data_IF_642484108637
#
_entry.id   IF_642484108637
#
_cell.length_a   1.000
_cell.length_b   1.000
_cell.length_c   1.000
_cell.angle_alpha   90.00
_cell.angle_beta   90.00
_cell.angle_gamma   90.00
#
_symmetry.space_group_name_H-M   'P 1'
#
loop_
_entity.id
_entity.type
_entity.pdbx_description
1 polymer ?
#
# COMPACT_ATOMS: atom_id res chain seq x y z
N UNK A 1 11.78 -0.86 14.62
CA UNK A 1 10.52 -1.84 15.17
C UNK A 1 9.56 -1.33 14.36
N UNK A 2 8.67 -2.05 13.34
CA UNK A 2 7.67 -1.84 12.65
C UNK A 2 6.98 -2.50 13.57
N UNK A 3 5.84 -1.74 13.87
CA UNK A 3 4.61 -2.10 14.86
C UNK A 3 3.96 -3.11 14.29
N UNK A 4 3.54 -4.25 15.23
CA UNK A 4 2.39 -5.33 14.96
C UNK A 4 1.26 -4.51 14.41
N UNK A 5 0.43 -4.89 13.39
CA UNK A 5 -0.71 -4.16 13.14
C UNK A 5 -1.86 -4.45 14.23
N UNK A 6 -1.18 -4.02 15.29
CA UNK A 6 -2.73 -4.37 15.96
C UNK A 6 -2.49 -2.73 16.88
N UNK A 7 -3.81 -2.11 16.79
CA UNK A 7 -4.08 -0.76 17.50
C UNK A 7 -3.51 0.66 17.32
N UNK A 8 -3.28 0.61 15.87
CA UNK A 8 -3.11 2.12 15.19
C UNK A 8 -4.71 2.57 14.75
N UNK A 9 -5.20 3.53 15.33
CA UNK A 9 -6.96 4.44 15.11
C UNK A 9 -6.66 3.95 13.60
N UNK A 10 -8.15 3.71 12.86
CA UNK A 10 -8.28 3.47 11.58
C UNK A 10 -7.86 5.30 11.48
N UNK A 11 -7.56 5.60 10.11
CA UNK A 11 -7.65 6.70 9.52
C UNK A 11 -8.24 6.85 8.86
N UNK A 12 -9.91 7.58 9.31
CA UNK A 12 -10.94 7.88 8.78
C UNK A 12 -11.04 8.91 7.57
N UNK A 13 -11.05 7.91 6.32
CA UNK A 13 -11.44 8.87 5.26
C UNK A 13 -12.67 9.24 4.58
N UNK A 14 -13.62 10.37 4.52
CA UNK A 14 -14.35 10.44 3.96
C UNK A 14 -14.27 10.76 2.13
N UNK A 15 -15.38 9.65 1.43
CA UNK A 15 -15.11 9.08 0.25
C UNK A 15 -16.41 9.89 -0.44
N UNK A 16 -16.54 11.04 -1.42
CA UNK A 16 -17.25 11.13 -2.02
C UNK A 16 -17.46 10.83 -3.09
N UNK A 17 -16.68 9.85 -3.94
CA UNK A 17 -16.37 8.50 -5.01
C UNK A 17 -17.18 7.59 -5.00
N UNK A 18 -17.64 7.72 -6.08
CA UNK A 18 -19.07 6.45 -6.17
C UNK A 18 -18.00 4.98 -6.67
N UNK A 19 -18.52 3.46 -5.82
CA UNK A 19 -18.16 2.47 -6.23
C UNK A 19 -17.29 2.37 -7.38
N UNK A 20 -17.82 2.66 -8.78
CA UNK A 20 -17.33 2.23 -9.67
C UNK A 20 -15.96 3.29 -9.92
N UNK A 21 -15.55 4.51 -9.18
CA UNK A 21 -14.83 5.25 -9.25
C UNK A 21 -13.15 4.59 -8.91
N UNK A 22 -13.12 3.29 -8.58
CA UNK A 22 -12.13 2.65 -7.89
C UNK A 22 -11.98 1.12 -8.99
N UNK A 23 -10.57 0.61 -9.08
CA UNK A 23 -10.34 -0.75 -9.40
C UNK A 23 -10.37 -1.82 -8.81
N UNK A 24 -11.36 -2.54 -9.23
CA UNK A 24 -11.67 -4.21 -8.23
C UNK A 24 -11.77 -3.89 -6.68
N UNK A 25 -11.38 -4.60 -6.06
CA UNK A 25 -11.13 -4.61 -4.42
C UNK A 25 -10.62 -3.57 -3.83
N UNK A 26 -10.17 -2.36 -4.64
CA UNK A 26 -9.13 -1.60 -3.82
C UNK A 26 -9.48 -0.71 -2.37
N UNK A 27 -10.81 -0.30 -2.72
CA UNK A 27 -11.63 0.18 -1.51
C UNK A 27 -11.57 -0.95 0.06
N UNK A 28 -11.90 -2.15 -0.54
CA UNK A 28 -11.50 -3.12 0.79
C UNK A 28 -10.13 -3.06 1.10
N UNK A 29 -9.16 -3.34 0.64
CA UNK A 29 -8.03 -3.51 0.01
C UNK A 29 -7.01 -2.14 1.26
N UNK A 30 -7.44 -0.83 0.97
CA UNK A 30 -7.41 0.24 2.02
C UNK A 30 -7.99 -0.27 3.17
N UNK A 31 -9.46 -0.49 3.59
CA UNK A 31 -9.72 -0.85 4.82
C UNK A 31 -8.77 -1.75 5.26
N UNK A 32 -8.39 -2.67 4.86
CA UNK A 32 -7.42 -4.03 5.75
C UNK A 32 -6.19 -3.06 6.08
N UNK A 33 -5.88 -2.09 5.35
CA UNK A 33 -4.24 -1.94 5.56
C UNK A 33 -4.66 -0.61 6.61
N UNK A 34 -5.47 0.10 7.09
CA UNK A 34 -5.90 1.02 8.08
C UNK A 34 -6.74 1.71 7.57
N UNK A 35 -7.03 2.44 6.36
CA UNK A 35 -7.66 3.29 6.12
C UNK A 35 -9.60 2.90 6.06
N UNK A 36 -10.19 3.79 6.75
CA UNK A 36 -11.76 2.98 6.65
C UNK A 36 -12.40 4.70 5.62
N UNK A 37 -12.26 3.98 4.47
CA UNK A 37 -13.05 4.79 3.32
C UNK A 37 -14.47 4.88 3.45
N UNK A 38 -15.29 5.91 4.45
CA UNK A 38 -16.49 5.70 4.54
C UNK A 38 -17.29 6.95 2.95
N UNK A 39 -18.57 6.50 2.70
CA UNK A 39 -19.19 8.04 2.13
C UNK A 39 -19.52 8.43 3.14
N UNK A 40 -20.31 9.98 2.87
CA UNK A 40 -20.83 10.64 3.93
C UNK A 40 -22.23 10.67 4.46
N UNK A 41 -23.31 9.71 3.98
CA UNK A 41 -23.89 8.81 4.25
C UNK A 41 -23.50 7.67 5.59
N UNK A 42 -22.34 7.06 5.24
CA UNK A 42 -22.30 6.05 6.49
C UNK A 42 -21.43 6.88 7.39
N UNK A 43 -20.64 7.57 7.18
CA UNK A 43 -19.85 8.52 8.07
C UNK A 43 -20.98 9.13 9.09
N UNK A 44 -22.10 9.83 8.20
CA UNK A 44 -22.97 10.31 9.26
C UNK A 44 -23.92 9.20 10.36
N UNK A 45 -23.88 7.86 9.93
CA UNK A 45 -24.64 7.06 10.50
C UNK A 45 -24.01 5.87 11.22
N UNK A 46 -22.40 6.47 11.00
CA UNK A 46 -22.29 5.59 11.69
C UNK A 46 -22.17 6.00 13.07
N UNK A 47 -22.52 5.16 14.39
CA UNK A 47 -22.18 5.34 15.91
C UNK A 47 -20.33 5.28 16.39
N UNK A 48 -19.84 4.76 15.80
CA UNK A 48 -18.19 4.83 15.84
C UNK A 48 -17.27 5.54 15.22
N UNK A 49 -17.84 6.38 14.75
CA UNK A 49 -17.27 7.40 13.41
C UNK A 49 -17.66 8.77 13.31
N UNK A 50 -19.05 9.26 13.37
CA UNK A 50 -19.48 10.18 13.55
C UNK A 50 -19.28 11.09 14.13
N UNK A 51 -18.48 11.16 15.43
CA UNK A 51 -18.35 11.85 16.28
C UNK A 51 -16.40 12.19 15.93
N UNK A 52 -15.87 11.47 15.11
CA UNK A 52 -14.37 11.68 14.55
C UNK A 52 -14.63 12.40 13.41
N UNK A 53 -13.69 13.51 13.37
CA UNK A 53 -13.37 14.38 12.15
C UNK A 53 -12.16 13.20 11.25
N UNK A 54 -12.59 13.59 9.68
CA UNK A 54 -11.94 12.43 8.66
C UNK A 54 -10.55 13.45 7.99
N UNK A 55 -9.63 12.72 8.44
CA UNK A 55 -8.45 13.44 8.52
C UNK A 55 -8.22 13.74 6.85
N UNK A 56 -8.82 13.27 6.24
CA UNK A 56 -8.78 13.27 4.57
C UNK A 56 -10.12 13.22 3.79
N UNK A 57 -10.45 13.68 2.42
CA UNK A 57 -11.27 13.41 1.65
C UNK A 57 -10.78 13.06 0.39
N UNK A 58 -11.71 11.88 -0.31
CA UNK A 58 -11.32 11.15 -1.43
C UNK A 58 -12.81 11.55 -2.26
N UNK A 59 -12.46 13.04 -3.53
CA UNK A 59 -13.02 13.21 -4.16
C UNK A 59 -13.44 13.21 -5.87
N UNK A 60 -14.74 12.59 -6.61
CA UNK A 60 -14.58 12.79 -7.92
C UNK A 60 -15.18 13.84 -8.30
N UNK A 61 -13.94 14.56 -9.18
CA UNK A 61 -13.68 15.74 -10.12
C UNK A 61 -14.63 16.35 -10.17
N UNK A 62 -16.39 15.88 -10.57
CA UNK A 62 -17.33 16.40 -11.14
C UNK A 62 -18.04 16.18 -9.62
N UNK A 63 -18.04 16.52 -8.86
CA UNK A 63 -18.46 16.67 -7.19
C UNK A 63 -17.52 17.44 -6.47
N UNK A 64 -16.77 17.79 -7.00
CA UNK A 64 -15.58 19.09 -6.23
C UNK A 64 -16.34 20.11 -5.77
N UNK A 65 -17.54 20.56 -6.36
CA UNK A 65 -18.13 21.57 -5.79
C UNK A 65 -19.22 21.74 -5.21
N UNK A 66 -20.04 20.42 -4.59
CA UNK A 66 -20.89 19.60 -3.65
C UNK A 66 -19.90 20.28 -1.99
N UNK A 67 -18.17 20.39 -2.10
CA UNK A 67 -17.33 20.68 -0.97
C UNK A 67 -17.56 22.57 -1.15
N UNK A 68 -17.98 22.97 -2.04
CA UNK A 68 -18.01 24.59 -1.78
C UNK A 68 -18.68 25.11 -1.01
N UNK A 69 -18.29 26.31 0.33
CA UNK A 69 -18.40 26.63 1.30
C UNK A 69 -18.61 25.49 2.53
N UNK A 70 -18.16 24.26 2.65
CA UNK A 70 -18.10 23.41 3.30
C UNK A 70 -16.81 24.20 4.34
N UNK A 71 -16.71 24.95 5.59
CA UNK A 71 -15.83 25.50 6.53
C UNK A 71 -14.61 24.88 6.51
N UNK A 72 -14.48 23.40 5.98
CA UNK A 72 -13.52 22.14 6.21
C UNK A 72 -12.03 22.61 4.92
N UNK A 73 -11.03 23.14 6.25
CA UNK A 73 -9.61 22.54 5.18
C UNK A 73 -8.96 21.45 5.20
N UNK A 74 -9.75 20.32 5.09
CA UNK A 74 -9.57 19.20 5.01
C UNK A 74 -9.05 18.74 3.19
N UNK A 75 -7.68 18.09 3.39
CA UNK A 75 -6.90 17.76 2.56
C UNK A 75 -7.98 16.69 1.27
N UNK A 76 -7.80 17.13 0.29
CA UNK A 76 -8.20 16.48 -0.48
C UNK A 76 -7.78 15.56 -1.59
N UNK A 77 -8.06 14.15 -1.65
CA UNK A 77 -7.01 13.88 -2.86
C UNK A 77 -8.03 13.40 -3.65
N UNK A 78 -8.12 13.78 -4.95
CA UNK A 78 -9.17 14.05 -6.40
C UNK A 78 -9.10 13.31 -7.51
N UNK A 79 -10.19 12.33 -7.64
CA UNK A 79 -10.28 11.25 -8.45
C UNK A 79 -10.84 12.14 -9.98
N UNK A 80 -9.97 12.00 -11.16
CA UNK A 80 -9.77 12.72 -11.97
C UNK A 80 -10.30 11.82 -13.40
N UNK A 81 -11.17 12.17 -14.55
CA UNK A 81 -11.49 12.11 -15.63
C UNK A 81 -10.03 11.82 -16.69
N UNK A 82 -10.41 11.79 -17.79
CA UNK A 82 -9.84 11.69 -18.73
C UNK A 82 -9.00 13.33 -19.25
N UNK A 83 -9.39 14.02 -18.38
CA UNK A 83 -8.98 15.98 -18.56
C UNK A 83 -7.44 16.13 -17.67
N UNK A 84 -7.72 15.23 -16.96
CA UNK A 84 -6.66 15.87 -15.73
C UNK A 84 -6.96 16.46 -15.11
N UNK A 85 -6.44 17.29 -13.79
CA UNK A 85 -6.50 17.79 -12.86
C UNK A 85 -7.15 19.64 -13.97
N UNK A 86 -8.67 20.09 -13.35
CA UNK A 86 -8.71 21.04 -13.68
C UNK A 86 -9.66 22.00 -12.58
N UNK A 87 -8.50 22.20 -11.75
CA UNK A 87 -9.12 22.96 -10.53
C UNK A 87 -8.33 23.71 -9.60
N UNK A 88 -8.61 24.85 -8.99
CA UNK A 88 -7.69 25.83 -8.69
C UNK A 88 -7.63 25.88 -6.77
N UNK A 89 -8.76 24.94 -6.52
CA UNK A 89 -9.18 24.32 -5.06
C UNK A 89 -7.81 23.90 -4.57
N UNK A 90 -7.26 25.15 -3.19
CA UNK A 90 -5.86 24.76 -2.34
C UNK A 90 -5.92 23.65 -1.29
N UNK A 91 -7.21 22.72 -1.31
CA UNK A 91 -7.46 21.73 -0.45
C UNK A 91 -6.73 20.58 -1.67
N UNK A 92 -6.61 20.54 -2.61
CA UNK A 92 -6.28 19.56 -3.52
C UNK A 92 -5.21 19.62 -3.55
N UNK A 93 -4.86 18.07 -2.55
CA UNK A 93 -2.82 18.07 -2.71
C UNK A 93 -2.41 16.48 -3.48
N UNK A 94 -3.33 15.81 -3.59
CA UNK A 94 -3.00 14.94 -5.46
C UNK A 94 -4.18 14.49 -5.93
N UNK A 95 -3.72 14.12 -7.30
CA UNK A 95 -5.03 13.35 -8.22
C UNK A 95 -4.54 11.97 -8.45
N UNK A 96 -5.85 10.77 -8.75
CA UNK A 96 -5.49 9.90 -9.23
C UNK A 96 -6.57 9.98 -10.20
N UNK A 97 -5.96 9.15 -11.25
CA UNK A 97 -7.20 9.03 -12.77
C UNK A 97 -7.92 7.93 -12.27
N UNK A 98 -9.12 8.07 -12.69
CA UNK A 98 -10.42 6.95 -12.88
C UNK A 98 -10.16 6.01 -13.73
N UNK A 99 -10.38 4.35 -13.55
CA UNK A 99 -10.87 4.22 -11.85
C UNK A 99 -9.50 4.43 -11.68
N UNK A 100 -9.71 4.42 -10.20
CA UNK A 100 -8.47 4.27 -9.15
C UNK A 100 -7.79 3.14 -8.91
N UNK A 101 -6.69 2.89 -8.99
CA UNK A 101 -6.09 1.96 -8.24
C UNK A 101 -5.35 1.45 -7.21
N UNK A 102 -5.20 0.76 -6.94
CA UNK A 102 -4.75 0.69 -5.36
C UNK A 102 -3.44 1.44 -5.26
N UNK A 103 -2.63 1.44 -6.16
CA UNK A 103 -1.05 1.78 -5.80
C UNK A 103 -0.88 3.17 -6.09
N UNK A 104 -1.70 3.77 -6.46
CA UNK A 104 -1.21 5.48 -6.79
C UNK A 104 -2.28 5.73 -5.23
N UNK A 105 -3.23 5.66 -5.29
CA UNK A 105 -4.55 5.77 -4.19
C UNK A 105 -3.67 5.47 -2.86
N UNK A 106 -3.10 4.28 -2.46
CA UNK A 106 -2.20 3.89 -1.08
C UNK A 106 -0.76 4.75 -1.07
N UNK A 107 0.05 5.13 -2.18
CA UNK A 107 0.91 6.01 -2.08
C UNK A 107 0.48 7.66 -1.65
N UNK A 108 -0.30 7.79 -2.55
CA UNK A 108 -1.09 9.21 -1.88
C UNK A 108 -1.21 9.43 -0.15
N UNK A 109 -2.39 8.50 0.04
CA UNK A 109 -2.40 8.22 0.85
C UNK A 109 -1.53 8.37 2.43
N UNK A 110 -0.56 7.58 2.07
CA UNK A 110 0.64 7.15 3.22
C UNK A 110 1.52 8.61 3.04
N UNK A 111 1.76 9.22 1.93
CA UNK A 111 2.36 10.36 1.95
C UNK A 111 2.08 11.53 2.65
N UNK A 112 0.50 11.29 3.21
CA UNK A 112 -0.09 12.37 3.57
C UNK A 112 -0.44 12.39 5.42
N UNK A 113 -0.75 10.87 5.14
CA UNK A 113 -1.29 10.24 6.81
C UNK A 113 -0.10 9.44 7.72
N UNK A 114 0.81 9.14 6.68
CA UNK A 114 1.83 8.34 7.98
C UNK A 114 3.17 9.32 7.90
N UNK A 115 3.72 9.53 9.21
CA UNK A 115 4.76 9.96 8.90
C UNK A 115 6.38 9.35 8.79
N UNK A 116 6.11 8.16 8.64
CA UNK A 116 6.83 7.19 7.35
C UNK A 116 6.64 6.83 6.16
N UNK A 117 5.70 7.05 5.09
CA UNK A 117 5.61 6.93 4.03
C UNK A 117 6.00 5.94 3.22
N UNK A 118 5.19 4.48 3.10
CA UNK A 118 5.65 3.86 2.14
C UNK A 118 4.95 4.36 0.49
N UNK A 119 5.92 3.81 -0.17
CA UNK A 119 5.27 3.59 -1.86
C UNK A 119 4.51 2.60 -2.54
N UNK A 120 4.52 1.48 -1.50
CA UNK A 120 3.92 0.20 -2.18
C UNK A 120 3.28 -0.76 -0.88
N UNK A 121 2.37 -1.57 -0.93
CA UNK A 121 1.47 -2.05 0.16
C UNK A 121 2.23 -3.69 0.71
N UNK A 122 2.24 -3.92 1.40
CA UNK A 122 2.87 -5.21 1.83
C UNK A 122 1.63 -6.11 2.30
N UNK A 123 2.07 -7.34 1.68
CA UNK A 123 1.29 -8.31 1.53
C UNK A 123 2.46 -8.91 2.96
N UNK A 124 1.72 -9.70 4.21
CA UNK A 124 2.47 -10.40 5.53
C UNK A 124 2.39 -12.14 4.54
N UNK A 125 3.10 -13.03 4.62
CA UNK A 125 3.66 -14.16 3.96
C UNK A 125 4.53 -15.36 4.99
N UNK A 126 4.62 -15.88 4.37
CA UNK A 126 5.84 -17.27 4.43
C UNK A 126 6.18 -17.95 3.40
N UNK A 127 6.60 -17.08 2.26
CA UNK A 127 7.19 -18.16 1.44
C UNK A 127 8.61 -18.26 1.36
N UNK A 128 8.52 -19.31 1.60
CA UNK A 128 10.21 -20.57 1.45
C UNK A 128 11.16 -19.54 0.13
N UNK A 129 12.48 -19.35 0.51
CA UNK A 129 13.57 -18.79 -0.25
C UNK A 129 15.04 -19.30 0.15
N UNK A 130 15.77 -18.93 -0.61
CA UNK A 130 16.98 -19.11 -1.02
C UNK A 130 18.06 -18.11 -1.06
N UNK A 131 18.39 -17.98 -0.46
CA UNK A 131 19.71 -16.65 0.24
C UNK A 131 20.91 -17.38 -0.50
N UNK A 132 21.14 -16.78 -1.49
CA UNK A 132 22.70 -16.62 -1.90
C UNK A 132 23.99 -15.97 -1.72
N UNK A 133 24.90 -15.85 -1.19
CA UNK A 133 26.08 -14.78 -0.94
C UNK A 133 27.21 -15.25 -1.16
N UNK A 134 28.52 -14.75 -1.60
CA UNK A 134 29.82 -15.11 -1.93
C UNK A 134 29.87 -16.34 -1.98
N UNK A 135 28.87 -17.02 -2.39
CA UNK A 135 29.17 -18.86 -3.37
C UNK A 135 28.52 -19.52 -1.90
N UNK A 136 27.96 -18.71 -0.79
CA UNK A 136 27.73 -19.48 0.07
C UNK A 136 25.62 -19.43 -0.23
N UNK A 137 25.17 -20.68 0.14
CA UNK A 137 23.78 -20.76 -0.10
C UNK A 137 22.92 -21.30 0.62
N UNK A 138 21.81 -20.84 1.36
CA UNK A 138 21.27 -21.37 2.77
C UNK A 138 19.60 -21.00 2.40
N UNK A 139 18.66 -21.17 3.34
CA UNK A 139 17.19 -21.11 3.62
C UNK A 139 16.70 -20.15 4.26
N UNK A 140 15.63 -19.41 3.87
CA UNK A 140 15.06 -18.26 4.63
C UNK A 140 13.79 -18.55 4.58
N UNK A 141 12.67 -17.95 4.93
CA UNK A 141 11.48 -17.34 4.53
C UNK A 141 11.14 -16.11 4.56
N UNK A 142 10.38 -15.73 3.32
CA UNK A 142 9.82 -14.07 2.63
C UNK A 142 8.70 -14.16 3.80
N UNK A 143 8.90 -13.09 4.67
CA UNK A 143 7.64 -12.94 5.77
C UNK A 143 6.67 -11.61 5.62
N UNK A 144 7.15 -10.61 4.69
CA UNK A 144 6.63 -9.86 4.04
C UNK A 144 7.04 -9.23 2.66
N UNK A 145 5.82 -9.28 1.63
CA UNK A 145 6.45 -9.07 0.43
C UNK A 145 5.80 -8.00 -0.37
N UNK A 146 6.64 -7.11 -0.56
CA UNK A 146 5.84 -5.70 -1.75
C UNK A 146 6.96 -5.50 -3.08
N UNK A 147 5.83 -4.77 -3.82
CA UNK A 147 6.66 -4.25 -5.09
C UNK A 147 7.80 -4.82 -5.32
N UNK A 148 8.78 -3.82 -4.13
CA UNK A 148 10.07 -3.72 -4.46
C UNK A 148 10.71 -4.38 -3.38
N UNK A 149 10.29 -4.67 -2.27
CA UNK A 149 11.46 -5.44 -1.30
C UNK A 149 10.53 -6.35 -0.79
N UNK A 150 11.36 -6.99 0.30
CA UNK A 150 10.51 -8.14 1.18
C UNK A 150 11.15 -7.93 2.64
N UNK A 151 10.70 -8.43 3.58
CA UNK A 151 11.15 -8.63 4.77
C UNK A 151 11.54 -10.42 5.14
N UNK A 152 12.58 -10.76 5.11
CA UNK A 152 13.34 -12.39 5.15
C UNK A 152 13.52 -12.51 6.57
N UNK A 153 13.06 -13.69 7.33
CA UNK A 153 13.86 -14.56 8.67
C UNK A 153 14.54 -15.89 7.56
N UNK A 154 15.78 -15.63 7.91
CA UNK A 154 16.94 -16.29 7.79
C UNK A 154 17.86 -16.83 9.09
N UNK A 155 18.17 -18.50 8.43
CA UNK A 155 19.02 -19.09 9.24
C UNK A 155 20.42 -18.80 9.76
N UNK A 156 21.05 -17.58 8.34
CA UNK A 156 22.13 -17.33 8.68
C UNK A 156 22.08 -14.99 9.09
N UNK A 157 22.69 -14.75 9.49
CA UNK A 157 22.67 -13.42 10.16
C UNK A 157 23.14 -12.73 8.84
N UNK A 158 21.95 -11.80 8.57
CA UNK A 158 22.47 -10.77 6.98
C UNK A 158 22.71 -9.33 7.80
N UNK A 159 23.84 -9.35 6.75
CA UNK A 159 24.52 -7.89 7.28
C UNK A 159 23.62 -6.64 6.30
N UNK A 160 23.67 -5.54 7.20
CA UNK A 160 22.93 -4.58 6.84
C UNK A 160 24.47 -3.92 5.65
N UNK A 161 23.76 -3.51 4.41
CA UNK A 161 24.30 -3.31 3.48
C UNK A 161 24.70 -4.35 2.58
N UNK A 162 24.27 -5.73 2.85
CA UNK A 162 25.11 -6.30 1.94
C UNK A 162 24.16 -7.06 0.95
N UNK A 163 24.84 -7.39 -0.51
CA UNK A 163 23.81 -7.10 -1.73
C UNK A 163 24.15 -9.16 -1.41
N UNK A 164 22.91 -9.97 -1.98
CA UNK A 164 22.69 -11.22 -2.28
C UNK A 164 21.79 -11.30 -3.40
N UNK A 165 21.69 -12.66 -3.66
CA UNK A 165 20.61 -13.17 -4.67
C UNK A 165 19.52 -13.92 -3.81
N UNK A 166 18.44 -13.00 -4.20
CA UNK A 166 17.14 -13.99 -3.64
C UNK A 166 16.41 -14.38 -4.39
N UNK A 167 15.99 -16.09 -3.64
CA UNK A 167 15.13 -16.94 -4.44
C UNK A 167 13.78 -16.92 -4.06
N UNK A 168 12.86 -17.04 -4.85
CA UNK A 168 11.45 -17.82 -4.30
C UNK A 168 10.48 -17.78 -4.93
N UNK A 169 9.52 -18.62 -4.51
CA UNK A 169 8.30 -18.81 -5.27
C UNK A 169 6.90 -18.44 -5.03
N UNK A 170 6.32 -17.92 -6.24
CA UNK A 170 5.03 -17.56 -6.33
C UNK A 170 4.25 -18.88 -6.30
N UNK A 171 2.90 -18.63 -5.97
CA UNK A 171 1.40 -19.69 -6.85
C UNK A 171 1.59 -19.66 -7.94
N UNK A 172 1.60 -20.32 -8.84
CA UNK A 172 1.22 -20.80 -10.05
C UNK A 172 2.46 -20.88 -10.41
N UNK A 173 3.34 -21.83 -10.29
CA UNK A 173 4.90 -21.58 -10.40
C UNK A 173 5.69 -20.61 -10.90
N UNK A 174 5.39 -19.33 -10.51
CA UNK A 174 6.05 -18.55 -10.93
C UNK A 174 7.59 -18.44 -10.15
N UNK A 175 8.82 -18.23 -10.22
CA UNK A 175 9.67 -18.23 -9.64
C UNK A 175 10.75 -16.97 -9.71
N UNK A 176 10.75 -16.22 -8.44
CA UNK A 176 11.04 -15.30 -8.69
C UNK A 176 12.87 -14.96 -8.34
N UNK A 177 13.52 -14.53 -9.15
CA UNK A 177 15.20 -14.57 -8.91
C UNK A 177 15.72 -13.32 -8.59
N UNK A 178 16.25 -12.49 -7.95
CA UNK A 178 16.85 -10.99 -7.66
C UNK A 178 17.88 -11.18 -7.03
N UNK A 179 18.25 -9.86 -7.37
CA UNK A 179 19.28 -9.48 -6.34
C UNK A 179 18.77 -8.09 -5.59
N UNK A 180 19.32 -8.28 -4.41
CA UNK A 180 18.42 -7.39 -2.98
C UNK A 180 19.77 -7.06 -2.38
N UNK A 181 19.43 -5.72 -1.69
CA UNK A 181 20.25 -5.39 -0.82
C UNK A 181 19.54 -5.10 0.74
N UNK A 182 20.14 -5.43 1.62
CA UNK A 182 20.02 -5.61 2.56
C UNK A 182 19.86 -3.80 3.65
N UNK A 183 19.08 -3.72 3.82
CA UNK A 183 18.51 -2.28 4.23
C UNK A 183 18.40 -1.53 5.50
N UNK A 184 17.54 -2.44 6.50
CA UNK A 184 17.13 -2.43 7.90
C UNK A 184 17.18 -3.56 8.56
N UNK A 185 17.42 -4.08 9.66
CA UNK A 185 17.09 -4.87 10.51
C UNK A 185 15.77 -4.60 11.68
N UNK A 186 14.87 -5.83 11.85
CA UNK A 186 13.75 -5.87 12.74
C UNK A 186 14.18 -7.21 13.37
N UNK A 187 14.79 -7.64 14.56
CA UNK A 187 15.65 -9.04 14.48
C UNK A 187 14.39 -9.46 15.57
N UNK A 188 14.12 -11.15 14.67
CA UNK A 188 15.46 -11.34 14.09
C UNK A 188 14.95 -11.44 12.35
N UNK A 189 14.90 -10.49 12.05
CA UNK A 189 13.97 -10.42 10.50
C UNK A 189 15.01 -9.42 9.86
N UNK A 190 15.23 -9.31 8.71
CA UNK A 190 16.12 -8.46 7.66
C UNK A 190 14.90 -7.71 6.73
N UNK A 191 14.95 -6.74 6.27
CA UNK A 191 14.41 -5.35 5.39
C UNK A 191 15.13 -6.11 3.97
N UNK A 192 15.00 -6.19 2.95
CA UNK A 192 15.26 -6.42 1.70
C UNK A 192 14.96 -5.20 0.83
N UNK A 193 15.13 -4.54 0.04
CA UNK A 193 15.20 -4.21 -0.92
C UNK A 193 15.51 -4.84 -2.24
N UNK A 194 14.67 -4.57 -3.63
CA UNK A 194 15.05 -5.35 -4.47
C UNK A 194 15.56 -4.23 -5.95
N UNK A 195 16.85 -4.69 -6.50
CA UNK A 195 17.81 -3.64 -6.87
C UNK A 195 17.59 -3.78 -8.45
N UNK A 196 17.02 -4.52 -9.18
CA UNK A 196 16.98 -5.00 -10.24
C UNK A 196 16.07 -5.97 -11.00
N UNK A 197 14.56 -5.93 -10.39
CA UNK A 197 13.49 -6.59 -10.76
C UNK A 197 13.30 -6.50 -12.20
N UNK A 198 12.82 -7.12 -13.13
CA UNK A 198 12.76 -7.25 -14.51
C UNK A 198 10.79 -6.52 -14.13
N UNK A 199 10.52 -5.72 -15.38
CA UNK A 199 9.21 -5.02 -15.27
C UNK A 199 7.98 -5.98 -15.08
N UNK A 200 8.18 -6.98 -15.89
CA UNK A 200 7.08 -8.38 -15.86
C UNK A 200 7.19 -9.02 -14.87
N UNK A 201 8.29 -9.35 -13.64
CA UNK A 201 7.97 -10.27 -12.56
C UNK A 201 7.67 -8.86 -11.52
N UNK A 202 8.22 -7.71 -11.76
CA UNK A 202 7.16 -6.95 -10.92
C UNK A 202 6.12 -6.86 -10.81
N UNK A 203 5.51 -6.76 -11.88
CA UNK A 203 4.17 -6.84 -12.39
C UNK A 203 3.20 -8.21 -11.76
N UNK A 204 4.06 -9.57 -11.73
CA UNK A 204 3.48 -10.64 -11.20
C UNK A 204 3.41 -10.41 -9.51
N UNK A 205 4.95 -9.99 -8.95
CA UNK A 205 4.61 -9.48 -7.59
C UNK A 205 3.75 -8.66 -6.77
N UNK A 206 3.13 -7.51 -7.86
CA UNK A 206 2.45 -6.32 -7.22
C UNK A 206 1.54 -7.10 -7.42
N UNK A 207 0.97 -8.02 -8.41
CA UNK A 207 -0.35 -8.82 -8.98
C UNK A 207 -0.46 -9.80 -7.31
N UNK A 208 0.68 -10.51 -7.47
CA UNK A 208 0.34 -11.35 -6.15
C UNK A 208 -0.43 -10.77 -4.58
N UNK A 209 0.62 -9.39 -4.63
CA UNK A 209 0.41 -8.78 -3.29
C UNK A 209 -1.58 -8.51 -3.39
N UNK A 210 -1.35 -7.73 -4.05
CA UNK A 210 -2.79 -7.10 -4.32
C UNK A 210 -3.69 -8.56 -4.46
N UNK A 211 -3.56 -9.18 -4.75
CA UNK A 211 -4.39 -10.69 -4.70
C UNK A 211 -4.74 -11.06 -3.34
N UNK A 212 -3.16 -11.13 -2.23
CA UNK A 212 -3.38 -11.42 -1.37
C UNK A 212 -3.62 -10.30 -0.39
N UNK A 213 -3.98 -9.67 -0.60
CA UNK A 213 -4.40 -8.38 0.40
C UNK A 213 -5.97 -8.42 0.28
N UNK A 214 -6.63 -8.70 -1.05
CA UNK A 214 -7.92 -8.83 -1.42
C UNK A 214 -8.39 -9.73 -0.20
N UNK A 215 -7.64 -11.31 -0.65
CA UNK A 215 -8.32 -12.75 0.23
C UNK A 215 -8.10 -11.98 1.68
N UNK A 216 -8.01 -11.11 2.10
CA UNK A 216 -7.94 -10.75 3.16
C UNK A 216 -8.70 -10.24 4.29
N UNK A 217 -9.35 -9.58 3.26
CA UNK A 217 -10.55 -8.66 3.92
C UNK A 217 -11.89 -9.10 3.00
N UNK A 218 -12.06 -10.38 2.56
CA UNK A 218 -12.81 -10.73 1.44
C UNK A 218 -13.96 -11.81 2.25
#
# INVERSE_FOLDING_TARGET
MAKPYGELPLQLVVCHARPESFVGPTRNILAGLGYALLTPEEHAVSPVHSSQEPVLWIVEEQRLAELEGSPSDRPILLLTGRRGVQTDDPRVIGAVHRPAGLHELYRLLQQQLEQHPRSSPRLATDLPATVRREGREWGASVRSLSETGCLVHSSEPLQLGAELELRFGLPGAVRVETRAASTYELPPETGLVFEAIPPDTRAVIAAFVEQGLAAQVA
#
